data_IF_160791957745
#
_entry.id   IF_160791957745
#
_cell.length_a   1.000
_cell.length_b   1.000
_cell.length_c   1.000
_cell.angle_alpha   90.00
_cell.angle_beta   90.00
_cell.angle_gamma   90.00
#
_symmetry.space_group_name_H-M   'P 1'
#
loop_
_entity.id
_entity.type
_entity.pdbx_description
1 polymer ?
#
# COMPACT_ATOMS: atom_id res chain seq x y z
N UNK A 1 5.43 -14.27 23.57
CA UNK A 1 4.90 -13.38 23.14
C UNK A 1 5.03 -12.46 21.68
N UNK A 2 6.38 -13.04 21.67
CA UNK A 2 7.18 -12.15 20.30
C UNK A 2 6.42 -12.78 19.12
N UNK A 3 6.24 -14.13 19.11
CA UNK A 3 6.28 -15.24 17.75
C UNK A 3 4.84 -14.39 17.58
N UNK A 4 3.81 -14.97 18.80
CA UNK A 4 2.49 -14.41 18.45
C UNK A 4 1.76 -13.09 18.08
N UNK A 5 2.89 -11.76 18.11
CA UNK A 5 2.75 -10.91 17.55
C UNK A 5 3.00 -10.78 16.49
N UNK A 6 4.23 -11.51 15.99
CA UNK A 6 4.82 -11.43 14.55
C UNK A 6 3.81 -12.34 13.31
N UNK A 7 2.62 -13.49 14.15
CA UNK A 7 1.93 -14.03 13.43
C UNK A 7 0.74 -13.28 13.38
N UNK A 8 0.27 -12.25 14.47
CA UNK A 8 -1.02 -11.50 14.32
C UNK A 8 -0.54 -10.73 12.76
N UNK A 9 1.00 -9.71 13.02
CA UNK A 9 1.43 -9.01 11.78
C UNK A 9 1.13 -9.97 10.15
N UNK A 10 1.78 -10.97 10.55
CA UNK A 10 1.80 -11.74 9.53
C UNK A 10 0.26 -12.23 8.79
N UNK A 11 -0.28 -12.10 9.48
CA UNK A 11 -2.39 -12.25 9.10
C UNK A 11 -2.71 -11.31 8.85
N UNK A 12 -2.64 -9.87 9.41
CA UNK A 12 -2.99 -8.75 8.87
C UNK A 12 -2.91 -7.96 7.38
N UNK A 13 -1.63 -8.08 7.54
CA UNK A 13 -0.78 -7.55 6.21
C UNK A 13 -1.16 -9.01 5.05
N UNK A 14 -1.52 -9.93 5.34
CA UNK A 14 -1.75 -11.00 4.12
C UNK A 14 -3.01 -10.56 3.57
N UNK A 15 -4.36 -10.00 4.26
CA UNK A 15 -4.96 -9.63 4.17
C UNK A 15 -5.24 -8.49 3.18
N UNK A 16 -4.28 -7.73 3.32
CA UNK A 16 -3.86 -6.86 2.30
C UNK A 16 -3.08 -7.30 0.77
N UNK A 17 -2.06 -7.93 1.56
CA UNK A 17 -1.71 -9.02 0.34
C UNK A 17 -2.29 -9.17 -0.36
N UNK A 18 -3.55 -10.11 -0.44
CA UNK A 18 -4.24 -11.12 -1.44
C UNK A 18 -4.86 -10.04 -2.47
N UNK A 19 -5.28 -8.86 -2.50
CA UNK A 19 -5.66 -7.83 -3.33
C UNK A 19 -5.04 -6.51 -4.01
N UNK A 20 -4.25 -5.85 -3.29
CA UNK A 20 -4.09 -4.45 -3.15
C UNK A 20 -3.47 -4.37 -4.43
N UNK A 21 -2.61 -5.33 -4.95
CA UNK A 21 -1.96 -5.51 -6.39
C UNK A 21 -2.74 -5.98 -7.33
N UNK A 22 -3.46 -6.14 -7.48
CA UNK A 22 -4.21 -6.84 -8.23
C UNK A 22 -5.34 -6.84 -8.78
N UNK A 23 -5.83 -5.72 -7.75
CA UNK A 23 -7.55 -5.27 -7.55
C UNK A 23 -7.84 -4.19 -8.85
N UNK A 24 -6.83 -3.47 -9.29
CA UNK A 24 -6.82 -2.93 -10.47
C UNK A 24 -7.16 -3.77 -11.80
N UNK A 25 -6.84 -4.98 -11.87
CA UNK A 25 -6.73 -5.93 -12.54
C UNK A 25 -8.28 -6.49 -12.91
N UNK A 26 -8.86 -6.67 -11.19
CA UNK A 26 -10.01 -7.05 -10.91
C UNK A 26 -11.10 -5.70 -11.36
N UNK A 27 -11.13 -4.99 -11.19
CA UNK A 27 -11.90 -3.44 -11.71
C UNK A 27 -11.92 -3.51 -12.95
N UNK A 28 -10.64 -3.67 -13.51
CA UNK A 28 -10.71 -3.59 -15.09
C UNK A 28 -11.87 -4.57 -15.68
N UNK A 29 -11.51 -5.73 -15.22
CA UNK A 29 -12.45 -7.10 -15.80
C UNK A 29 -14.02 -7.12 -15.78
N UNK A 30 -14.24 -6.26 -14.46
CA UNK A 30 -15.50 -5.73 -14.22
C UNK A 30 -16.00 -4.49 -14.71
N UNK A 31 -15.38 -4.23 -15.42
CA UNK A 31 -15.97 -3.25 -16.36
C UNK A 31 -15.59 -1.29 -15.57
N UNK A 32 -14.95 -1.42 -14.59
CA UNK A 32 -14.80 -0.48 -13.46
C UNK A 32 -13.60 0.25 -14.02
N UNK A 33 -12.51 -0.02 -14.97
CA UNK A 33 -11.00 0.20 -15.25
C UNK A 33 -10.71 1.98 -15.31
N UNK A 34 -12.02 2.53 -15.97
CA UNK A 34 -11.84 3.97 -15.65
C UNK A 34 -11.62 4.62 -14.51
N UNK A 35 -12.36 3.77 -13.54
CA UNK A 35 -12.55 4.30 -12.12
C UNK A 35 -11.34 3.96 -11.13
N UNK A 36 -10.40 3.02 -11.43
CA UNK A 36 -9.40 2.87 -10.56
C UNK A 36 -9.23 3.90 -9.92
N UNK A 37 -8.98 4.79 -10.50
CA UNK A 37 -8.53 5.76 -9.41
C UNK A 37 -8.93 6.25 -7.98
N UNK A 38 -10.14 6.16 -8.01
CA UNK A 38 -11.08 6.43 -7.54
C UNK A 38 -11.30 5.62 -5.72
N UNK A 39 -11.05 4.17 -6.42
CA UNK A 39 -10.60 2.76 -5.57
C UNK A 39 -8.97 3.40 -4.72
N UNK A 40 -8.07 3.53 -5.38
CA UNK A 40 -6.79 3.78 -4.35
C UNK A 40 -6.60 4.95 -4.56
N UNK A 41 -7.57 6.25 -4.36
CA UNK A 41 -7.83 7.51 -3.79
C UNK A 41 -8.99 7.56 -2.84
N UNK A 42 -9.36 6.09 -2.45
CA UNK A 42 -10.13 6.03 -0.98
C UNK A 42 -9.43 5.51 -0.02
N UNK A 43 -7.96 4.85 -0.34
CA UNK A 43 -7.40 4.26 0.91
C UNK A 43 -6.87 5.41 1.31
N UNK A 44 -6.49 6.56 0.60
CA UNK A 44 -6.00 7.92 0.97
C UNK A 44 -7.05 8.39 2.01
N UNK A 45 -8.01 8.82 1.45
CA UNK A 45 -9.35 9.34 1.99
C UNK A 45 -10.06 9.17 3.26
N UNK A 46 -9.72 7.74 3.50
CA UNK A 46 -9.98 7.02 4.77
C UNK A 46 -8.79 7.09 5.70
N UNK A 47 -8.14 7.32 5.11
CA UNK A 47 -6.65 7.06 5.92
C UNK A 47 -6.55 8.90 6.75
N UNK A 48 -7.38 9.47 6.45
CA UNK A 48 -7.18 10.96 7.18
C UNK A 48 -8.04 11.23 8.20
N UNK A 49 -9.03 10.18 8.15
CA UNK A 49 -10.03 10.18 9.53
C UNK A 49 -10.15 8.76 9.88
N UNK A 50 -10.25 7.63 9.83
CA UNK A 50 -10.60 6.56 10.35
C UNK A 50 -9.33 6.51 11.53
N UNK A 51 -8.05 6.36 11.45
CA UNK A 51 -7.10 5.95 12.50
C UNK A 51 -7.54 6.97 13.51
N UNK A 52 -7.34 8.23 13.39
CA UNK A 52 -7.83 9.23 14.71
C UNK A 52 -8.57 8.78 15.30
N UNK A 53 -9.72 8.50 14.63
CA UNK A 53 -11.19 7.98 14.99
C UNK A 53 -11.08 7.15 15.99
N UNK A 54 -10.40 5.92 16.11
CA UNK A 54 -10.20 4.56 15.88
C UNK A 54 -9.27 4.45 17.50
N UNK A 55 -8.37 5.42 17.26
CA UNK A 55 -7.32 5.37 18.32
C UNK A 55 -8.28 6.23 19.55
N UNK A 56 -8.89 7.00 19.09
CA UNK A 56 -9.69 7.95 20.24
C UNK A 56 -10.62 7.02 21.38
N UNK A 57 -11.25 6.03 20.21
CA UNK A 57 -11.90 4.71 20.87
C UNK A 57 -11.32 3.94 21.70
N UNK A 58 -10.49 3.32 20.65
CA UNK A 58 -9.45 2.51 21.80
C UNK A 58 -8.47 3.05 23.09
N UNK A 59 -8.30 4.70 23.17
CA UNK A 59 -7.66 4.77 24.47
C UNK A 59 -8.49 5.08 25.40
N UNK A 60 -10.00 5.09 25.34
CA UNK A 60 -11.31 5.79 26.30
C UNK A 60 -12.31 4.59 26.28
N UNK A 61 -12.81 3.73 25.30
CA UNK A 61 -14.00 3.57 25.62
C UNK A 61 -13.79 1.43 25.33
N UNK A 62 -12.91 1.34 24.58
CA UNK A 62 -12.61 -0.20 23.87
C UNK A 62 -11.14 -0.66 24.22
N UNK A 63 -10.69 -1.57 24.99
CA UNK A 63 -9.51 -2.38 24.59
C UNK A 63 -9.12 -2.17 23.09
N UNK A 64 -7.44 -1.93 22.89
CA UNK A 64 -7.26 -1.63 21.55
C UNK A 64 -7.33 -2.65 20.90
N UNK A 65 -6.87 -4.00 21.42
CA UNK A 65 -6.94 -5.69 21.29
C UNK A 65 -8.64 -5.88 20.88
N UNK A 66 -8.98 -5.68 21.30
CA UNK A 66 -10.68 -5.95 21.04
C UNK A 66 -11.46 -5.03 20.23
N UNK A 67 -10.74 -4.02 19.70
CA UNK A 67 -11.37 -2.90 18.87
C UNK A 67 -10.52 -3.50 17.56
N UNK A 68 -9.46 -3.94 17.64
CA UNK A 68 -8.64 -4.31 16.26
C UNK A 68 -9.39 -5.24 15.91
N UNK A 69 -10.06 -6.38 16.72
CA UNK A 69 -10.33 -7.67 16.32
C UNK A 69 -11.71 -7.01 15.71
N UNK A 70 -12.45 -6.94 16.16
CA UNK A 70 -13.92 -5.98 15.53
C UNK A 70 -13.76 -5.14 14.80
N UNK A 71 -12.97 -4.43 14.40
CA UNK A 71 -12.66 -3.51 12.92
C UNK A 71 -12.12 -4.79 12.22
N UNK A 72 -11.23 -5.61 12.35
CA UNK A 72 -11.09 -7.28 11.17
C UNK A 72 -12.58 -7.71 11.15
N UNK A 73 -13.39 -8.05 12.09
CA UNK A 73 -14.39 -9.02 11.83
C UNK A 73 -15.29 -7.97 10.65
N UNK A 74 -15.65 -6.17 10.74
CA UNK A 74 -16.38 -5.76 10.29
C UNK A 74 -15.66 -5.27 8.73
N UNK A 75 -14.68 -5.06 8.84
CA UNK A 75 -13.93 -5.28 7.67
C UNK A 75 -14.09 -6.37 6.72
N UNK A 76 -13.95 -7.78 7.20
CA UNK A 76 -14.00 -9.28 6.44
C UNK A 76 -15.38 -9.21 6.12
N UNK A 77 -16.39 -8.79 7.00
CA UNK A 77 -18.05 -9.06 6.21
C UNK A 77 -18.27 -8.06 5.48
N UNK A 78 -17.81 -6.89 5.39
CA UNK A 78 -17.71 -6.52 4.26
C UNK A 78 -16.93 -6.65 2.86
N UNK A 79 -15.98 -7.14 3.25
CA UNK A 79 -15.04 -8.00 2.01
C UNK A 79 -15.40 -9.04 1.31
N UNK A 80 -16.47 -9.57 2.43
CA UNK A 80 -16.94 -10.86 1.39
C UNK A 80 -18.28 -10.57 0.90
N UNK A 81 -18.82 -9.31 1.29
CA UNK A 81 -20.45 -8.89 0.42
C UNK A 81 -19.56 -8.22 -0.90
N UNK A 82 -18.29 -7.63 -0.84
CA UNK A 82 -17.99 -7.40 -2.21
C UNK A 82 -17.30 -8.48 -3.17
N UNK A 83 -16.64 -9.57 -2.66
CA UNK A 83 -16.59 -10.88 -3.34
C UNK A 83 -18.16 -10.80 -3.56
N UNK A 84 -19.07 -11.48 -2.88
CA UNK A 84 -20.59 -11.86 -3.12
C UNK A 84 -20.62 -10.90 -4.62
N UNK A 85 -20.41 -9.75 -4.31
CA UNK A 85 -21.00 -8.89 -5.04
C UNK A 85 -20.48 -9.05 -6.66
N UNK A 86 -19.22 -9.13 -6.68
CA UNK A 86 -18.40 -9.07 -7.72
C UNK A 86 -18.23 -10.83 -8.54
N UNK A 87 -18.75 -11.65 -7.81
CA UNK A 87 -18.78 -13.01 -8.39
C UNK A 87 -20.14 -13.18 -9.24
N UNK A 88 -21.41 -12.41 -8.37
CA UNK A 88 -22.83 -12.62 -8.98
C UNK A 88 -23.06 -11.35 -9.75
N UNK A 89 -22.46 -10.76 -10.33
CA UNK A 89 -21.86 -9.28 -11.39
C UNK A 89 -21.12 -9.46 -12.29
N UNK A 90 -21.14 -9.94 -13.17
CA UNK A 90 -19.98 -10.42 -13.71
C UNK A 90 -19.45 -8.35 -14.60
N UNK A 91 -20.17 -8.31 -14.54
CA UNK A 91 -20.53 -6.32 -14.96
C UNK A 91 -20.54 -5.61 -13.61
N UNK A 92 -19.51 -5.02 -12.99
CA UNK A 92 -19.88 -4.27 -11.56
C UNK A 92 -20.47 -2.57 -11.70
N UNK A 93 -21.22 -2.65 -11.10
CA UNK A 93 -21.62 -1.15 -10.84
C UNK A 93 -20.76 -0.61 -9.69
N UNK A 94 -20.31 1.02 -9.76
CA UNK A 94 -19.52 1.35 -9.41
C UNK A 94 -20.13 1.71 -8.07
N UNK A 95 -21.18 2.21 -7.51
CA UNK A 95 -21.96 2.68 -6.30
C UNK A 95 -21.86 1.61 -5.71
N UNK A 96 -22.88 0.56 -5.67
CA UNK A 96 -22.67 -0.50 -4.98
C UNK A 96 -21.43 -1.18 -4.40
N UNK A 97 -20.46 -1.45 -5.35
CA UNK A 97 -19.08 -2.05 -5.42
C UNK A 97 -18.51 -1.10 -4.26
N UNK A 98 -18.36 -0.11 -4.66
CA UNK A 98 -17.61 1.30 -4.60
C UNK A 98 -17.52 1.00 -2.80
N UNK A 99 -19.26 1.54 -2.37
CA UNK A 99 -19.53 1.61 -1.00
C UNK A 99 -18.94 0.19 -0.11
N UNK A 100 -19.28 -0.90 -0.83
CA UNK A 100 -18.83 -2.49 0.21
C UNK A 100 -17.25 -1.82 0.12
N UNK A 101 -16.60 -1.33 -0.43
CA UNK A 101 -14.94 -1.43 -0.16
C UNK A 101 -14.65 -0.34 0.28
N UNK A 102 -15.26 0.59 0.16
CA UNK A 102 -15.03 2.07 0.96
C UNK A 102 -15.20 1.74 2.43
N UNK A 103 -16.41 0.85 3.18
CA UNK A 103 -16.68 0.68 4.18
C UNK A 103 -16.02 -0.15 4.65
N UNK A 104 -15.28 -1.44 3.66
CA UNK A 104 -14.11 -2.22 4.09
C UNK A 104 -13.00 -1.43 4.60
N UNK A 105 -12.54 -0.54 4.11
CA UNK A 105 -11.48 0.30 4.20
C UNK A 105 -11.49 1.57 5.38
N UNK A 106 -12.33 1.54 5.57
CA UNK A 106 -13.23 2.57 7.17
C UNK A 106 -12.65 1.95 8.25
N UNK A 107 -12.92 0.21 8.18
CA UNK A 107 -12.45 -0.41 9.43
C UNK A 107 -11.05 -0.99 9.14
N UNK A 108 -10.87 -1.20 7.79
CA UNK A 108 -9.49 -2.12 7.62
C UNK A 108 -8.26 -1.40 7.80
N UNK A 109 -8.42 0.12 7.63
CA UNK A 109 -7.16 0.93 7.69
C UNK A 109 -6.62 1.38 9.05
N UNK A 110 -7.77 1.80 9.88
CA UNK A 110 -7.55 2.17 11.46
C UNK A 110 -6.94 0.68 11.83
N UNK A 111 -6.76 -0.35 11.39
CA UNK A 111 -6.29 -2.04 11.64
C UNK A 111 -4.62 -1.54 12.38
N UNK A 112 -4.20 -0.77 11.31
CA UNK A 112 -2.68 -0.54 11.42
C UNK A 112 -2.10 0.28 12.52
N UNK A 113 -2.88 0.85 12.97
CA UNK A 113 -2.56 1.67 14.36
C UNK A 113 -2.52 0.91 15.38
N UNK A 114 -4.23 0.44 15.86
CA UNK A 114 -4.49 -0.61 16.35
C UNK A 114 -3.25 -1.40 16.86
N UNK A 115 -2.54 -1.86 15.79
CA UNK A 115 -1.86 -3.53 15.97
C UNK A 115 -0.91 -2.49 16.36
N UNK A 116 0.02 -1.60 15.94
CA UNK A 116 0.95 -1.00 16.74
C UNK A 116 0.68 -0.57 18.42
N UNK A 117 -0.31 -0.19 18.19
CA UNK A 117 -0.59 0.44 19.94
C UNK A 117 -0.52 -0.82 21.00
N UNK A 118 -1.08 -1.75 20.04
CA UNK A 118 -1.37 -2.93 20.99
C UNK A 118 -0.15 -4.02 21.17
N UNK A 119 0.95 -3.32 19.82
CA UNK A 119 2.02 -4.26 19.73
C UNK A 119 3.06 -4.02 21.11
N UNK A 120 2.68 -2.51 20.88
CA UNK A 120 3.86 -1.90 21.64
C UNK A 120 3.54 -1.87 23.25
N UNK A 121 2.00 -2.06 23.23
CA UNK A 121 1.47 -2.34 24.98
C UNK A 121 2.34 -3.43 25.68
N UNK A 122 1.61 -4.49 24.96
CA UNK A 122 2.21 -5.77 25.21
C UNK A 122 3.80 -6.30 25.25
N UNK A 123 4.54 -5.68 23.98
CA UNK A 123 5.59 -5.63 24.16
C UNK A 123 6.37 -4.62 25.57
N UNK A 124 5.57 -4.08 26.00
CA UNK A 124 6.01 -3.26 27.31
C UNK A 124 5.93 -3.87 28.38
N UNK A 125 4.76 -4.67 28.24
CA UNK A 125 4.37 -5.53 29.60
C UNK A 125 4.74 -6.67 29.80
N UNK A 126 5.62 -7.11 28.93
CA UNK A 126 6.39 -8.59 28.72
C UNK A 126 7.82 -7.74 28.80
N UNK A 127 7.89 -6.87 29.45
CA UNK A 127 9.01 -6.46 30.15
C UNK A 127 10.33 -6.12 28.51
N UNK A 128 9.60 -6.23 27.79
CA UNK A 128 10.62 -6.16 26.33
C UNK A 128 10.31 -4.42 25.84
N UNK A 129 11.53 -3.75 25.38
CA UNK A 129 11.77 -2.67 24.78
C UNK A 129 11.17 -2.83 23.21
N UNK A 130 10.19 -1.84 22.49
CA UNK A 130 9.31 -2.19 21.85
C UNK A 130 10.45 -1.55 20.49
N UNK A 131 11.82 -0.58 20.82
CA UNK A 131 12.65 -0.19 20.08
C UNK A 131 13.60 -1.35 19.37
N UNK A 132 13.52 -2.42 20.30
CA UNK A 132 14.70 -3.83 19.93
C UNK A 132 13.43 -5.09 19.45
N UNK A 133 12.30 -5.06 19.24
CA UNK A 133 11.14 -6.25 19.04
C UNK A 133 10.30 -5.75 17.39
N UNK A 134 9.85 -4.88 17.77
CA UNK A 134 8.99 -4.65 16.81
C UNK A 134 9.75 -4.53 15.56
N UNK A 135 10.43 -3.62 14.76
CA UNK A 135 11.41 -4.41 13.29
C UNK A 135 11.31 -5.58 13.16
N UNK A 136 11.58 -6.50 13.70
CA UNK A 136 11.70 -8.22 13.84
C UNK A 136 9.99 -8.55 13.31
N UNK A 137 9.20 -8.07 14.13
CA UNK A 137 7.67 -8.15 14.25
C UNK A 137 7.21 -7.44 13.02
N UNK A 138 7.78 -6.47 12.42
CA UNK A 138 6.67 -5.93 11.79
C UNK A 138 7.28 -6.29 9.96
N UNK A 139 8.34 -7.04 10.21
CA UNK A 139 9.22 -8.10 8.91
C UNK A 139 8.13 -9.44 8.74
N UNK A 140 7.59 -9.50 9.85
CA UNK A 140 6.36 -10.36 9.15
C UNK A 140 5.16 -10.28 8.89
N UNK A 141 4.95 -8.90 8.80
CA UNK A 141 3.81 -8.31 7.95
C UNK A 141 4.43 -8.09 6.30
N UNK A 142 5.29 -7.57 6.10
CA UNK A 142 5.97 -7.99 5.12
C UNK A 142 5.99 -9.43 4.36
N UNK A 143 6.08 -10.60 5.09
CA UNK A 143 6.27 -12.15 4.48
C UNK A 143 5.14 -12.37 4.10
N UNK A 144 4.23 -11.94 5.22
CA UNK A 144 2.07 -12.41 4.93
C UNK A 144 1.96 -11.87 3.97
N UNK A 145 2.13 -9.90 3.69
CA UNK A 145 2.07 -9.52 2.10
C UNK A 145 2.39 -10.62 0.94
N UNK A 146 3.53 -10.60 0.88
CA UNK A 146 4.34 -11.44 -0.19
C UNK A 146 3.76 -13.53 -0.63
N UNK A 147 3.49 -13.54 0.83
CA UNK A 147 3.08 -15.01 0.96
C UNK A 147 1.53 -15.10 0.27
N UNK A 148 0.84 -13.87 0.55
CA UNK A 148 -0.66 -13.75 0.22
C UNK A 148 -0.53 -13.41 -1.77
N UNK A 149 0.22 -12.86 -1.60
CA UNK A 149 0.55 -12.16 -3.52
C UNK A 149 0.75 -13.11 -4.11
N UNK A 150 1.56 -14.32 -3.99
CA UNK A 150 1.91 -15.45 -4.40
C UNK A 150 0.40 -16.52 -4.39
N UNK A 151 0.13 -16.76 -3.20
CA UNK A 151 -0.76 -17.33 -3.41
C UNK A 151 -1.66 -17.04 -4.07
N UNK A 152 -1.94 -15.90 -4.18
CA UNK A 152 -3.03 -15.13 -5.18
C UNK A 152 -3.22 -15.08 -6.58
N UNK A 153 -1.52 -15.10 -7.15
CA UNK A 153 -1.37 -15.49 -8.26
C UNK A 153 -1.29 -16.58 -8.90
N UNK A 154 -0.89 -17.96 -8.01
CA UNK A 154 -0.72 -19.12 -8.71
C UNK A 154 -2.37 -19.66 -8.63
N UNK A 155 -2.81 -19.46 -7.22
CA UNK A 155 -4.03 -20.37 -6.74
C UNK A 155 -5.46 -20.38 -7.74
N UNK A 156 -5.85 -21.14 -8.31
CA UNK A 156 -7.09 -20.96 -9.15
C UNK A 156 -8.57 -22.02 -8.36
N UNK A 157 -9.38 -22.17 -9.10
CA UNK A 157 -10.37 -23.32 -9.34
C UNK A 157 -11.14 -23.07 -10.51
N UNK A 158 -10.61 -24.06 -10.91
CA UNK A 158 -10.99 -24.54 -12.61
C UNK A 158 -12.04 -25.81 -12.78
N UNK A 159 -12.93 -26.03 -13.28
CA UNK A 159 -13.99 -27.28 -13.13
C UNK A 159 -14.02 -27.89 -12.00
N UNK A 160 -14.28 -27.01 -10.82
CA UNK A 160 -14.45 -27.40 -9.38
C UNK A 160 -13.51 -28.40 -8.64
N UNK A 161 -11.86 -28.16 -9.47
CA UNK A 161 -10.58 -28.28 -8.98
C UNK A 161 -9.88 -27.28 -8.76
N UNK A 162 -9.77 -27.31 -7.16
CA UNK A 162 -8.71 -26.39 -6.57
C UNK A 162 -6.98 -26.79 -7.24
N UNK A 163 -6.41 -25.80 -7.63
CA UNK A 163 -4.78 -26.29 -7.66
C UNK A 163 -4.01 -24.79 -8.11
N UNK A 164 -2.54 -25.11 -8.21
CA UNK A 164 -1.66 -24.27 -8.34
C UNK A 164 -1.18 -24.22 -9.85
N UNK A 165 -1.02 -22.96 -10.80
CA UNK A 165 -0.13 -22.83 -11.85
C UNK A 165 0.65 -21.23 -11.92
N UNK A 166 1.65 -21.64 -12.69
CA UNK A 166 2.21 -19.95 -12.89
C UNK A 166 2.20 -20.42 -14.00
N UNK A 167 1.98 -20.99 -15.26
CA UNK A 167 1.95 -21.21 -16.74
C UNK A 167 0.75 -20.65 -17.28
N UNK A 168 0.61 -19.34 -17.81
CA UNK A 168 -0.61 -18.86 -18.71
C UNK A 168 -0.98 -19.88 -19.76
N UNK A 169 -0.10 -21.27 -20.40
CA UNK A 169 -0.51 -21.71 -21.36
C UNK A 169 -1.54 -22.63 -21.05
N UNK A 170 -1.90 -22.83 -19.60
CA UNK A 170 -3.11 -23.80 -19.04
C UNK A 170 -4.52 -23.06 -19.33
N UNK A 171 -5.64 -24.19 -19.40
CA UNK A 171 -7.25 -23.93 -19.62
C UNK A 171 -7.27 -22.95 -17.96
N UNK A 172 -6.90 -22.93 -17.00
CA UNK A 172 -6.97 -23.12 -15.44
C UNK A 172 -6.54 -21.30 -15.63
N UNK A 173 -5.31 -21.03 -16.39
CA UNK A 173 -4.72 -19.37 -16.35
C UNK A 173 -5.67 -18.33 -15.90
N UNK A 174 -6.88 -18.18 -16.72
CA UNK A 174 -7.81 -17.37 -16.57
C UNK A 174 -8.38 -16.98 -14.95
N UNK A 175 -8.53 -18.75 -14.99
CA UNK A 175 -9.26 -18.49 -13.16
C UNK A 175 -8.33 -18.56 -11.72
N UNK A 176 -6.87 -18.14 -12.25
CA UNK A 176 -6.15 -17.67 -10.85
C UNK A 176 -6.54 -16.60 -10.22
N UNK A 177 -6.96 -16.85 -8.69
CA UNK A 177 -7.35 -16.04 -8.55
C UNK A 177 -7.03 -13.75 -8.11
N UNK A 178 -5.51 -13.78 -8.50
CA UNK A 178 -5.38 -12.61 -9.32
C UNK A 178 -6.46 -11.99 -10.38
N UNK A 179 -6.64 -12.81 -11.27
CA UNK A 179 -8.20 -12.44 -12.07
C UNK A 179 -9.23 -12.27 -11.98
N UNK A 180 -9.79 -13.05 -10.96
CA UNK A 180 -10.93 -13.13 -10.54
C UNK A 180 -11.42 -12.73 -9.01
N UNK A 181 -12.22 -12.57 -9.09
CA UNK A 181 -13.22 -11.79 -7.47
C UNK A 181 -12.52 -12.94 -6.26
N UNK A 182 -12.09 -14.04 -6.30
CA UNK A 182 -11.75 -14.99 -5.17
C UNK A 182 -10.75 -14.33 -4.51
N UNK A 183 -9.87 -13.54 -5.01
CA UNK A 183 -8.88 -12.43 -4.17
C UNK A 183 -9.71 -11.59 -3.03
N UNK A 184 -10.91 -11.76 -3.11
CA UNK A 184 -11.82 -10.67 -1.88
C UNK A 184 -12.03 -11.72 -0.82
N UNK A 185 -12.61 -13.08 -1.85
CA UNK A 185 -12.60 -13.90 -0.62
C UNK A 185 -11.55 -14.34 -0.08
N UNK A 186 -10.63 -14.79 0.00
CA UNK A 186 -9.35 -15.12 0.02
C UNK A 186 -8.79 -13.89 1.18
N UNK A 187 -8.89 -12.18 1.01
CA UNK A 187 -8.73 -11.66 1.71
C UNK A 187 -9.68 -11.60 3.26
N UNK A 188 -11.20 -11.33 2.64
CA UNK A 188 -12.31 -11.66 4.04
C UNK A 188 -12.12 -12.51 4.81
N UNK A 189 -11.64 -14.13 4.05
CA UNK A 189 -11.06 -15.19 5.19
C UNK A 189 -9.87 -15.13 6.34
N UNK A 190 -8.65 -14.35 5.75
CA UNK A 190 -7.71 -13.82 6.39
C UNK A 190 -7.86 -12.69 7.20
N UNK A 191 -8.77 -11.73 6.64
CA UNK A 191 -9.54 -10.68 7.74
C UNK A 191 -10.23 -11.78 9.07
N UNK A 192 -10.61 -12.48 9.00
CA UNK A 192 -11.71 -13.33 10.01
C UNK A 192 -10.61 -14.10 10.59
N UNK A 193 -9.95 -14.67 9.90
CA UNK A 193 -8.79 -15.78 10.48
C UNK A 193 -8.13 -14.62 11.75
N UNK A 194 -7.45 -13.69 11.43
CA UNK A 194 -6.91 -12.55 11.95
C UNK A 194 -8.08 -11.88 13.32
N UNK A 195 -9.56 -11.47 13.26
CA UNK A 195 -10.49 -11.39 13.81
C UNK A 195 -10.37 -12.41 15.28
N UNK A 196 -10.70 -13.68 14.75
CA UNK A 196 -10.56 -14.71 15.65
C UNK A 196 -9.02 -14.91 16.45
N UNK A 197 -7.65 -14.25 15.80
CA UNK A 197 -6.73 -14.51 16.52
C UNK A 197 -6.62 -14.06 17.39
N UNK A 198 -6.92 -12.43 17.23
CA UNK A 198 -6.95 -11.33 18.55
C UNK A 198 -7.53 -11.98 19.68
N UNK A 199 -8.53 -13.07 20.02
CA UNK A 199 -9.38 -13.12 20.76
C UNK A 199 -8.38 -14.22 21.86
N UNK A 200 -6.88 -14.89 20.78
CA UNK A 200 -6.15 -15.27 21.80
C UNK A 200 -5.46 -14.59 22.42
N UNK A 201 -5.12 -13.47 22.29
CA UNK A 201 -4.33 -12.38 22.76
C UNK A 201 -4.59 -11.92 24.33
N UNK A 202 -3.55 -11.54 25.16
CA UNK A 202 -4.01 -10.78 26.11
C UNK A 202 -4.50 -9.68 26.63
N UNK A 203 -5.72 -9.15 26.60
CA UNK A 203 -6.30 -7.78 26.55
C UNK A 203 -5.89 -6.95 27.72
N UNK A 204 -4.82 -5.80 27.28
CA UNK A 204 -4.87 -4.56 28.50
C UNK A 204 -5.82 -3.75 28.61
N UNK A 205 -6.07 -2.99 29.70
CA UNK A 205 -6.82 -2.46 29.81
C UNK A 205 -6.81 -0.63 29.34
N UNK A 206 -7.78 0.00 29.11
CA UNK A 206 -8.13 1.23 28.49
C UNK A 206 -7.58 2.25 29.02
N UNK A 207 -6.32 3.12 28.46
CA UNK A 207 -5.64 3.85 28.70
C UNK A 207 -6.37 4.80 29.58
N UNK A 208 -6.58 5.60 29.54
CA UNK A 208 -7.85 6.61 29.96
C UNK A 208 -9.05 6.76 29.77
N UNK A 209 -9.57 5.96 30.44
CA UNK A 209 -11.43 5.65 30.55
C UNK A 209 -11.92 7.32 31.03
N UNK A 210 -13.13 7.63 30.36
CA UNK A 210 -13.93 8.76 30.74
C UNK A 210 -13.67 10.28 30.41
N UNK A 211 -12.20 10.28 30.32
CA UNK A 211 -11.83 11.28 29.91
C UNK A 211 -12.13 11.94 28.87
N UNK A 212 -12.80 13.42 28.75
CA UNK A 212 -13.12 14.54 27.84
C UNK A 212 -12.04 15.12 26.82
N UNK A 213 -12.14 14.61 25.64
CA UNK A 213 -11.11 15.55 24.77
C UNK A 213 -11.83 16.42 23.96
N UNK A 214 -11.61 17.31 23.22
CA UNK A 214 -11.74 18.48 22.16
C UNK A 214 -11.74 17.55 20.80
N UNK A 215 -12.54 17.89 19.93
CA UNK A 215 -12.56 17.25 18.87
C UNK A 215 -11.13 17.89 17.98
N UNK A 216 -10.47 18.95 18.18
CA UNK A 216 -9.45 19.23 17.90
C UNK A 216 -8.06 18.34 18.28
N UNK A 217 -8.29 17.82 19.64
CA UNK A 217 -7.03 16.84 20.33
C UNK A 217 -7.34 15.56 19.62
N UNK A 218 -8.95 15.06 19.20
CA UNK A 218 -8.65 13.64 18.44
C UNK A 218 -8.33 14.04 16.96
N UNK A 219 -8.52 15.32 16.57
CA UNK A 219 -8.00 15.07 15.03
C UNK A 219 -6.58 15.86 15.03
N UNK A 220 -5.65 15.94 15.85
CA UNK A 220 -4.57 16.27 16.21
C UNK A 220 -4.56 17.60 15.48
N UNK A 221 -5.46 18.71 15.24
CA UNK A 221 -5.14 20.08 15.02
C UNK A 221 -3.65 20.81 15.57
N UNK A 222 -3.37 20.18 16.82
CA UNK A 222 -2.21 21.00 17.33
C UNK A 222 -1.23 20.63 16.55
N UNK A 223 -1.10 19.76 15.64
CA UNK A 223 0.05 19.52 14.65
C UNK A 223 0.57 20.13 13.92
N UNK A 224 -0.76 21.12 13.04
CA UNK A 224 -0.88 21.90 12.45
C UNK A 224 0.46 23.34 12.93
N UNK A 225 0.56 23.57 13.93
CA UNK A 225 1.58 23.96 14.46
C UNK A 225 2.78 24.16 14.46
N UNK A 226 3.54 22.92 13.49
CA UNK A 226 4.83 22.45 13.01
C UNK A 226 4.75 22.99 11.93
N UNK A 227 3.66 23.72 11.16
CA UNK A 227 3.92 23.90 9.77
C UNK A 227 4.46 25.47 9.62
N UNK A 228 4.52 26.34 11.12
CA UNK A 228 5.07 27.18 11.46
C UNK A 228 6.93 27.06 11.60
N UNK A 229 7.30 26.20 11.14
CA UNK A 229 8.81 25.99 11.16
C UNK A 229 8.80 25.72 9.77
N UNK A 230 9.82 26.80 9.41
CA UNK A 230 9.85 26.63 7.55
C UNK A 230 9.99 25.49 7.17
N UNK A 231 11.16 24.51 7.62
CA UNK A 231 11.47 23.46 7.33
C UNK A 231 11.10 22.59 7.03
N UNK A 232 9.83 22.11 8.16
CA UNK A 232 8.79 21.14 8.27
C UNK A 232 8.00 21.36 7.25
N UNK A 233 7.35 22.71 7.42
CA UNK A 233 6.64 23.11 6.30
C UNK A 233 7.34 22.72 4.57
N UNK A 234 8.26 22.80 4.68
CA UNK A 234 8.60 22.55 3.03
C UNK A 234 8.69 20.87 2.83
N UNK A 235 9.42 20.30 3.87
CA UNK A 235 9.05 18.78 3.77
C UNK A 235 7.47 18.41 3.65
N UNK A 236 6.86 18.42 4.45
CA UNK A 236 5.33 18.45 4.40
C UNK A 236 4.82 18.46 2.80
N UNK A 237 4.76 19.79 2.70
CA UNK A 237 4.31 19.80 1.03
C UNK A 237 4.70 18.76 0.02
N UNK A 238 6.15 18.78 0.15
CA UNK A 238 7.17 17.97 -0.89
C UNK A 238 6.19 16.30 -0.29
N UNK A 239 6.16 16.11 0.32
CA UNK A 239 5.25 14.59 1.44
C UNK A 239 4.08 14.48 0.21
N UNK A 240 3.36 15.33 -0.11
CA UNK A 240 2.23 15.25 -0.56
C UNK A 240 2.49 14.88 -2.00
N UNK A 241 3.61 15.51 -2.64
CA UNK A 241 4.08 15.15 -3.98
C UNK A 241 4.60 13.82 -4.49
N UNK A 242 5.55 13.50 -2.89
CA UNK A 242 5.88 11.85 -2.88
C UNK A 242 4.71 10.89 -2.68
N UNK A 243 3.99 11.33 -2.10
CA UNK A 243 2.45 9.91 -1.77
C UNK A 243 1.78 9.90 -3.06
N UNK A 244 2.25 10.82 -4.25
CA UNK A 244 1.48 10.69 -5.63
C UNK A 244 2.00 9.38 -6.03
N UNK A 245 3.27 9.07 -6.12
CA UNK A 245 4.48 8.16 -6.87
C UNK A 245 3.94 7.18 -6.06
N UNK A 246 3.32 6.53 -4.92
CA UNK A 246 3.59 5.37 -4.37
C UNK A 246 2.19 4.58 -4.49
N UNK A 247 1.17 5.77 -5.02
CA UNK A 247 -0.07 5.09 -5.10
C UNK A 247 -0.26 4.69 -6.94
N UNK A 248 0.34 5.64 -7.88
CA UNK A 248 0.52 5.00 -9.19
C UNK A 248 1.00 4.00 -9.48
N UNK A 249 1.96 3.38 -8.51
CA UNK A 249 2.80 2.21 -8.99
C UNK A 249 1.95 0.97 -8.40
N UNK A 250 1.23 1.07 -6.79
CA UNK A 250 0.24 0.18 -6.59
C UNK A 250 -0.62 -0.07 -7.33
N UNK A 251 -1.45 1.46 -8.25
CA UNK A 251 -2.32 0.91 -9.13
C UNK A 251 -2.27 0.49 -10.41
N UNK A 252 -1.26 0.82 -10.91
CA UNK A 252 -1.06 0.82 -12.50
C UNK A 252 -0.25 -0.25 -12.96
N UNK A 253 0.51 -0.44 -11.89
CA UNK A 253 2.15 -1.25 -12.77
C UNK A 253 2.05 -2.88 -12.95
N UNK A 254 0.85 -3.48 -12.26
CA UNK A 254 0.50 -4.42 -12.75
C UNK A 254 -0.96 -4.72 -13.78
N UNK A 255 -1.88 -3.71 -13.98
CA UNK A 255 -2.52 -3.66 -15.23
C UNK A 255 -0.95 -3.63 -16.49
N UNK A 256 -0.37 -2.67 -16.68
CA UNK A 256 0.74 -2.50 -17.26
C UNK A 256 1.83 -3.73 -17.50
N UNK A 257 2.09 -4.11 -16.53
CA UNK A 257 2.77 -5.74 -16.61
C UNK A 257 1.59 -6.52 -17.37
N UNK A 258 0.45 -7.06 -17.44
CA UNK A 258 -0.44 -7.71 -17.80
C UNK A 258 -0.84 -7.30 -19.21
N UNK A 259 -0.64 -5.90 -19.51
CA UNK A 259 -1.48 -5.39 -21.33
C UNK A 259 -0.56 -6.18 -22.22
N UNK A 260 1.07 -6.97 -21.65
CA UNK A 260 1.48 -7.48 -22.43
C UNK A 260 1.43 -8.95 -23.10
N UNK A 261 0.38 -9.93 -22.15
CA UNK A 261 -0.30 -11.14 -22.30
C UNK A 261 -0.96 -10.64 -24.00
N UNK A 262 -1.35 -9.68 -24.43
CA UNK A 262 -2.14 -9.17 -25.98
C UNK A 262 -1.10 -9.63 -27.21
N UNK A 263 0.35 -9.56 -26.72
CA UNK A 263 1.21 -9.56 -28.15
C UNK A 263 1.78 -11.12 -27.59
N UNK A 264 1.83 -11.99 -29.26
CA UNK A 264 2.37 -12.78 -29.79
C UNK A 264 3.90 -13.37 -29.21
N UNK A 265 5.18 -12.12 -28.81
CA UNK A 265 6.04 -11.73 -28.94
C UNK A 265 6.20 -12.51 -27.53
N UNK A 266 5.52 -12.32 -26.54
CA UNK A 266 5.61 -12.31 -24.92
C UNK A 266 4.58 -13.49 -24.45
N UNK A 267 4.27 -14.43 -25.66
CA UNK A 267 3.21 -15.57 -25.15
C UNK A 267 4.26 -16.57 -24.64
N UNK A 268 4.10 -17.05 -23.21
CA UNK A 268 4.79 -18.06 -22.57
C UNK A 268 5.56 -17.03 -21.27
N UNK A 269 5.78 -15.70 -21.65
CA UNK A 269 6.72 -14.71 -20.84
C UNK A 269 6.11 -14.98 -19.34
N UNK A 270 7.35 -15.53 -18.33
CA UNK A 270 7.26 -15.62 -17.04
C UNK A 270 6.26 -14.32 -16.14
N UNK A 271 7.10 -13.02 -16.87
CA UNK A 271 6.93 -11.79 -16.59
C UNK A 271 5.18 -11.65 -16.48
N UNK A 272 4.65 -11.60 -17.78
CA UNK A 272 3.68 -11.20 -18.32
C UNK A 272 2.38 -11.28 -17.51
N UNK A 273 2.48 -12.93 -17.83
CA UNK A 273 1.16 -13.71 -16.56
C UNK A 273 1.63 -13.95 -15.37
N UNK A 274 2.76 -13.33 -14.26
CA UNK A 274 2.68 -13.26 -13.42
C UNK A 274 2.93 -11.98 -12.98
N UNK A 275 2.53 -11.16 -13.08
CA UNK A 275 2.96 -9.39 -12.66
C UNK A 275 2.80 -9.19 -11.56
N UNK A 276 1.70 -9.87 -10.60
CA UNK A 276 1.67 -10.18 -8.43
C UNK A 276 2.79 -10.61 -8.17
N UNK A 277 3.05 -11.35 -8.66
CA UNK A 277 4.64 -12.26 -8.13
C UNK A 277 5.61 -11.30 -8.48
N UNK A 278 6.21 -11.03 -9.62
CA UNK A 278 7.00 -10.08 -10.46
C UNK A 278 7.12 -8.55 -9.08
N UNK A 279 5.55 -7.97 -8.91
CA UNK A 279 5.20 -6.59 -8.20
C UNK A 279 6.43 -6.98 -6.78
N UNK A 280 6.09 -8.38 -5.92
CA UNK A 280 6.23 -8.56 -4.81
C UNK A 280 7.99 -8.57 -4.53
N UNK A 281 7.76 -8.39 -5.56
CA UNK A 281 10.10 -8.41 -5.56
C UNK A 281 10.32 -6.43 -5.26
N UNK A 282 9.08 -5.90 -5.41
CA UNK A 282 9.13 -4.39 -5.03
C UNK A 282 9.07 -4.48 -3.62
N UNK A 283 8.09 -5.46 -2.43
CA UNK A 283 7.85 -5.92 -1.20
C UNK A 283 9.13 -6.58 -0.53
N UNK A 284 9.83 -7.09 -1.22
CA UNK A 284 10.88 -7.63 -0.34
C UNK A 284 12.56 -6.63 -0.59
N UNK A 285 12.48 -5.93 -1.56
CA UNK A 285 13.17 -5.00 -1.73
C UNK A 285 12.81 -3.89 -0.81
N UNK A 286 11.47 -3.55 -0.04
CA UNK A 286 11.38 -2.90 0.83
C UNK A 286 12.02 -2.81 2.27
N UNK A 287 11.58 -4.14 2.39
CA UNK A 287 11.92 -5.07 3.61
C UNK A 287 13.54 -5.04 3.59
N UNK A 288 14.33 -4.99 2.67
CA UNK A 288 15.76 -5.23 2.61
C UNK A 288 16.62 -3.63 2.83
N UNK A 289 16.09 -2.67 2.23
CA UNK A 289 16.16 -1.21 2.35
C UNK A 289 16.20 -1.11 3.28
N UNK A 290 15.32 -1.11 4.13
CA UNK A 290 15.00 -0.71 6.03
C UNK A 290 16.05 -0.69 6.45
N UNK A 291 16.79 -1.21 6.90
CA UNK A 291 18.18 -1.15 7.29
C UNK A 291 19.01 -0.41 6.67
N UNK A 292 19.33 0.19 5.33
CA UNK A 292 19.83 0.66 4.72
C UNK A 292 19.83 2.34 5.10
N UNK A 293 18.62 2.50 5.30
CA UNK A 293 17.74 4.36 5.12
C UNK A 293 18.43 4.88 6.22
N UNK A 294 18.19 4.08 7.25
CA UNK A 294 18.96 5.16 8.72
C UNK A 294 20.62 5.05 8.89
N UNK A 295 21.44 4.22 7.82
CA UNK A 295 22.66 4.61 7.47
C UNK A 295 22.89 5.48 6.80
N UNK A 296 22.18 5.78 5.89
CA UNK A 296 22.44 6.83 4.31
C UNK A 296 21.96 8.30 5.04
N UNK A 297 20.86 8.16 6.13
CA UNK A 297 20.43 9.68 6.95
C UNK A 297 21.74 10.21 7.73
N UNK A 298 22.51 9.17 8.14
CA UNK A 298 23.33 9.44 8.84
C UNK A 298 25.07 10.10 8.13
N UNK A 299 25.24 9.35 6.92
CA UNK A 299 26.23 9.77 6.11
C UNK A 299 25.96 10.81 5.56
N UNK A 300 24.59 10.59 4.46
CA UNK A 300 24.51 11.75 3.33
C UNK A 300 23.56 13.25 3.90
N UNK A 301 22.96 12.86 4.91
CA UNK A 301 22.10 13.73 5.23
C UNK A 301 20.34 13.61 4.96
N UNK A 302 19.63 14.78 5.61
CA UNK A 302 17.95 14.64 5.23
C UNK A 302 17.73 14.54 3.85
N UNK A 303 18.43 15.81 3.48
CA UNK A 303 18.18 16.51 2.04
C UNK A 303 18.42 15.54 1.07
N UNK A 304 19.58 14.87 1.24
CA UNK A 304 19.82 14.35 0.12
C UNK A 304 19.35 13.18 -0.25
N UNK A 305 18.63 12.17 1.12
CA UNK A 305 17.62 10.89 1.35
C UNK A 305 17.05 11.01 0.59
N UNK A 306 15.85 12.22 1.07
CA UNK A 306 14.63 12.57 -0.01
C UNK A 306 14.50 12.45 -1.21
N UNK A 307 15.83 13.39 -1.59
CA UNK A 307 16.06 13.62 -3.25
C UNK A 307 16.66 12.47 -3.89
N UNK A 308 17.34 11.22 -3.19
CA UNK A 308 17.10 9.92 -3.66
C UNK A 308 16.15 9.26 -3.47
N UNK A 309 15.01 9.42 -2.99
CA UNK A 309 14.12 9.05 -2.68
C UNK A 309 13.31 8.95 -4.21
N UNK A 310 13.09 10.28 -4.26
CA UNK A 310 12.72 11.01 -5.60
C UNK A 310 13.26 10.50 -7.03
N UNK A 311 14.32 10.61 -6.78
CA UNK A 311 15.44 10.33 -7.54
C UNK A 311 14.86 8.40 -8.24
N UNK A 312 15.06 8.04 -7.21
CA UNK A 312 14.78 6.51 -7.43
C UNK A 312 13.31 5.82 -8.00
N UNK A 313 11.88 7.08 -7.59
CA UNK A 313 10.78 6.72 -8.48
C UNK A 313 11.12 7.25 -9.79
N UNK A 314 11.71 8.64 -9.84
CA UNK A 314 11.90 8.88 -11.44
C UNK A 314 12.38 7.36 -11.93
N UNK A 315 13.48 6.70 -11.90
CA UNK A 315 14.56 5.69 -12.31
C UNK A 315 13.19 4.61 -12.62
N UNK A 316 12.43 3.91 -11.85
CA UNK A 316 11.32 3.25 -11.55
C UNK A 316 10.64 3.17 -12.60
N UNK A 317 10.20 5.08 -12.84
CA UNK A 317 8.72 4.72 -13.84
C UNK A 317 9.36 4.85 -14.84
N UNK A 318 10.44 5.72 -15.35
CA UNK A 318 11.59 5.18 -16.76
C UNK A 318 11.81 4.01 -16.93
N UNK A 319 12.01 3.28 -16.06
CA UNK A 319 11.95 1.99 -16.55
C UNK A 319 10.82 0.88 -16.88
N UNK A 320 9.81 1.72 -16.23
CA UNK A 320 8.37 0.92 -16.85
C UNK A 320 7.99 1.70 -18.01
N UNK A 321 8.62 2.63 -18.44
CA UNK A 321 8.30 3.43 -19.82
C UNK A 321 9.03 2.50 -20.75
N UNK A 322 10.26 2.28 -20.39
CA UNK A 322 11.36 1.80 -21.47
C UNK A 322 11.26 0.30 -21.50
N UNK A 323 11.13 -0.37 -21.07
CA UNK A 323 10.81 -2.14 -20.58
C UNK A 323 9.72 -2.81 -21.22
N UNK A 324 10.28 -4.41 -21.68
CA UNK A 324 8.84 -5.23 -21.89
C UNK A 324 9.64 -6.29 -20.95
N UNK A 325 8.71 -7.35 -21.23
CA UNK A 325 8.49 -8.89 -20.21
C UNK A 325 9.40 -9.43 -20.54
N UNK A 326 10.19 -9.48 -22.47
CA UNK A 326 10.83 -10.14 -23.15
C UNK A 326 12.66 -9.85 -22.68
N UNK A 327 13.68 -9.38 -23.80
CA UNK A 327 14.85 -8.60 -23.39
C UNK A 327 15.00 -7.88 -22.16
N UNK A 328 13.88 -6.64 -22.33
CA UNK A 328 13.72 -5.49 -20.97
C UNK A 328 13.89 -7.14 -20.01
N UNK A 329 13.20 -7.69 -19.33
CA UNK A 329 12.84 -8.50 -18.44
C UNK A 329 13.62 -8.02 -17.00
N UNK A 330 15.19 -8.03 -17.47
CA UNK A 330 15.96 -7.16 -16.53
C UNK A 330 16.24 -6.16 -16.01
N UNK A 331 16.03 -4.83 -16.50
CA UNK A 331 15.11 -3.70 -16.07
C UNK A 331 14.05 -3.30 -15.87
N UNK A 332 13.06 -4.28 -15.92
CA UNK A 332 12.02 -4.42 -15.22
C UNK A 332 12.19 -5.00 -13.91
N UNK A 333 12.84 -6.15 -13.48
CA UNK A 333 13.19 -6.37 -12.29
C UNK A 333 13.70 -5.27 -11.70
N UNK A 334 14.76 -4.89 -12.27
CA UNK A 334 15.39 -3.75 -11.58
C UNK A 334 14.96 -2.29 -11.12
N UNK A 335 13.54 -2.21 -12.04
CA UNK A 335 12.63 -1.45 -11.20
C UNK A 335 11.53 -1.70 -10.15
N UNK A 336 12.02 -2.87 -10.38
CA UNK A 336 11.07 -3.39 -8.81
C UNK A 336 12.01 -3.38 -7.30
N UNK A 337 13.06 -3.69 -7.67
CA UNK A 337 14.28 -3.58 -6.73
C UNK A 337 14.09 -2.15 -6.05
N UNK A 338 14.32 -1.07 -7.04
CA UNK A 338 14.89 0.38 -6.66
C UNK A 338 13.71 1.14 -5.80
N UNK A 339 12.28 0.46 -5.98
CA UNK A 339 11.43 0.82 -5.01
C UNK A 339 12.03 1.17 -3.66
N UNK A 340 12.86 0.16 -3.45
CA UNK A 340 12.50 -0.03 -1.83
C UNK A 340 13.56 0.91 -1.63
N UNK A 341 14.14 1.76 -2.24
CA UNK A 341 14.85 2.82 -1.77
C UNK A 341 13.92 3.73 -2.06
N UNK A 342 13.21 3.89 -2.85
CA UNK A 342 12.40 5.05 -3.37
C UNK A 342 11.17 4.88 -2.25
N UNK A 343 10.33 4.08 -1.93
CA UNK A 343 9.83 4.11 -0.70
C UNK A 343 10.56 4.08 1.08
N UNK A 344 11.71 3.54 1.14
CA UNK A 344 12.17 3.53 2.50
C UNK A 344 12.59 5.26 2.21
N UNK A 345 13.29 5.50 2.09
CA UNK A 345 14.22 6.62 1.89
C UNK A 345 13.11 7.86 2.03
N UNK A 346 12.11 7.69 1.88
CA UNK A 346 11.02 9.16 1.87
C UNK A 346 10.51 8.69 3.10
N UNK A 347 9.87 7.23 3.63
CA UNK A 347 8.75 6.99 4.56
C UNK A 347 9.70 6.84 5.61
N UNK A 348 10.49 6.37 5.84
CA UNK A 348 11.21 6.01 7.13
C UNK A 348 12.32 7.05 7.30
N UNK A 349 13.07 7.94 6.37
CA UNK A 349 13.50 8.94 6.65
C UNK A 349 12.65 10.21 7.31
N UNK A 350 11.06 10.47 6.43
CA UNK A 350 10.66 11.26 6.66
C UNK A 350 10.27 10.83 8.35
N UNK A 351 9.88 9.95 8.94
CA UNK A 351 9.27 9.74 10.32
C UNK A 351 10.04 9.93 10.96
N UNK A 352 11.66 9.60 11.25
CA UNK A 352 12.88 10.06 12.02
C UNK A 352 12.73 11.38 11.97
N UNK A 353 12.90 12.04 10.87
CA UNK A 353 12.54 13.29 10.32
C UNK A 353 11.95 14.25 11.16
N UNK A 354 10.87 13.84 10.99
CA UNK A 354 9.56 14.40 11.97
C UNK A 354 9.41 14.04 13.15
N UNK A 355 10.08 12.83 14.05
CA UNK A 355 10.32 12.58 15.36
C UNK A 355 11.51 13.57 15.83
N UNK A 356 12.39 14.20 15.03
CA UNK A 356 13.46 14.99 15.53
C UNK A 356 12.66 16.63 16.02
N UNK A 357 11.89 16.99 14.86
CA UNK A 357 11.62 18.18 14.69
C UNK A 357 10.08 18.29 15.68
N UNK A 358 9.67 17.17 16.40
CA UNK A 358 8.68 17.33 17.23
C UNK A 358 9.42 16.87 19.02
N UNK A 359 8.51 17.55 19.53
CA UNK A 359 8.77 17.58 20.99
C UNK A 359 7.86 16.25 21.66
N UNK A 360 8.10 16.37 22.91
CA UNK A 360 7.67 14.69 23.44
C UNK A 360 6.13 14.55 23.55
N UNK A 361 5.19 16.13 23.33
CA UNK A 361 3.88 15.60 23.33
C UNK A 361 3.50 16.09 22.35
N UNK A 362 4.06 16.38 21.06
CA UNK A 362 3.92 16.26 19.82
C UNK A 362 4.21 15.09 18.55
N UNK A 363 4.66 14.31 19.12
CA UNK A 363 5.69 13.52 18.50
C UNK A 363 4.54 11.96 17.90
N UNK A 364 3.46 11.79 18.33
CA UNK A 364 2.27 11.31 17.96
C UNK A 364 1.47 12.19 16.97
N UNK A 365 1.51 13.31 16.93
CA UNK A 365 1.31 14.07 15.68
C UNK A 365 1.58 14.35 15.16
N UNK A 366 2.90 14.65 15.02
CA UNK A 366 3.90 14.81 13.86
C UNK A 366 3.73 13.49 12.89
N UNK A 367 3.96 12.86 13.42
CA UNK A 367 3.91 11.78 12.35
C UNK A 367 2.63 11.10 12.07
N UNK A 368 1.58 11.59 12.60
CA UNK A 368 0.08 11.68 11.78
C UNK A 368 0.25 12.90 10.95
N UNK A 369 0.78 13.95 10.95
CA UNK A 369 0.63 14.89 9.90
C UNK A 369 1.55 14.69 9.03
N UNK A 370 2.38 14.10 8.54
CA UNK A 370 3.36 13.16 7.59
C UNK A 370 2.39 12.33 6.91
N UNK A 371 2.00 11.69 8.05
CA UNK A 371 0.68 10.32 6.94
C UNK A 371 -0.49 10.88 6.43
N UNK A 372 -1.12 12.16 6.97
CA UNK A 372 -2.04 12.45 6.62
C UNK A 372 -1.61 13.30 5.15
N UNK A 373 -0.54 14.21 5.09
CA UNK A 373 0.37 14.74 3.90
C UNK A 373 0.15 13.72 2.70
N UNK A 374 0.90 12.78 2.98
CA UNK A 374 1.89 11.91 1.90
C UNK A 374 0.30 10.90 1.81
N UNK A 375 -0.26 10.31 2.70
CA UNK A 375 -0.99 9.10 2.02
C UNK A 375 -2.39 9.69 2.24
N UNK A 376 -2.66 10.57 2.72
CA UNK A 376 -4.09 11.23 3.11
C UNK A 376 -4.12 11.96 1.38
N UNK A 377 -4.07 13.28 1.60
CA UNK A 377 -3.73 14.28 0.67
C UNK A 377 -3.29 13.88 -0.94
N UNK A 378 -2.26 13.49 -0.84
CA UNK A 378 -1.18 13.26 -1.76
C UNK A 378 -1.69 12.04 -2.41
N UNK A 379 -1.86 11.05 -1.78
CA UNK A 379 -2.39 9.70 -2.47
C UNK A 379 -3.34 9.99 -3.20
N UNK A 380 -4.36 10.66 -2.65
CA UNK A 380 -6.20 10.57 -2.97
C UNK A 380 -5.98 11.76 -4.14
N UNK A 381 -5.46 12.57 -4.25
CA UNK A 381 -5.36 13.82 -5.26
C UNK A 381 -4.46 13.34 -6.28
N UNK A 382 -3.62 12.68 -5.73
CA UNK A 382 -2.43 12.26 -6.84
C UNK A 382 -3.32 11.12 -7.63
N UNK A 383 -4.02 10.68 -7.38
CA UNK A 383 -4.43 9.53 -7.88
C UNK A 383 -5.45 9.62 -9.16
N UNK A 384 -6.12 10.19 -8.38
CA UNK A 384 -7.34 11.00 -9.24
C UNK A 384 -6.70 11.37 -10.33
N UNK A 385 -5.41 12.54 -10.56
CA UNK A 385 -4.74 13.01 -11.35
C UNK A 385 -4.18 12.31 -12.35
N UNK A 386 -3.86 11.22 -12.00
CA UNK A 386 -2.57 9.72 -12.80
C UNK A 386 -3.83 9.08 -13.27
N UNK A 387 -4.98 8.80 -12.86
CA UNK A 387 -6.05 8.10 -13.16
C UNK A 387 -6.97 8.82 -14.55
N UNK A 388 -6.67 10.26 -14.35
CA UNK A 388 -6.84 11.12 -15.82
C UNK A 388 -6.08 11.15 -16.87
N UNK A 389 -4.90 11.37 -16.66
CA UNK A 389 -3.49 10.93 -17.89
C UNK A 389 -3.41 9.69 -17.91
N UNK A 390 -3.62 8.68 -17.23
CA UNK A 390 -3.85 7.15 -17.71
C UNK A 390 -4.55 6.72 -18.94
N UNK A 391 -5.57 7.09 -18.02
CA UNK A 391 -6.75 6.99 -18.99
C UNK A 391 -7.57 7.91 -20.52
N UNK A 392 -6.24 8.98 -20.67
CA UNK A 392 -6.46 9.62 -21.69
C UNK A 392 -5.44 8.19 -22.91
N UNK A 393 -4.64 8.10 -22.26
CA UNK A 393 -3.52 7.31 -23.25
C UNK A 393 -4.20 6.13 -23.38
N UNK A 394 -4.71 4.72 -22.38
CA UNK A 394 -4.77 3.87 -22.13
C UNK A 394 -6.54 3.65 -22.15
N UNK A 395 -7.36 2.18 -22.82
CA UNK A 395 -8.28 1.57 -22.25
C UNK A 395 -8.18 0.48 -21.93
N UNK A 396 -9.69 0.10 -21.41
CA UNK A 396 -9.36 -1.26 -21.05
C UNK A 396 -10.16 -1.93 -22.74
N UNK A 397 -9.80 -3.20 -22.90
CA UNK A 397 -9.90 -3.70 -24.03
C UNK A 397 -10.33 -5.05 -24.11
N UNK A 398 -11.11 -5.89 -24.57
CA UNK A 398 -11.05 -7.54 -25.02
C UNK A 398 -10.53 -7.43 -25.93
N UNK A 399 -9.77 -8.53 -25.56
CA UNK A 399 -8.29 -8.98 -26.16
C UNK A 399 -8.43 -10.81 -26.17
N UNK A 400 -8.29 -11.22 -27.67
CA UNK A 400 -8.03 -12.56 -27.69
C UNK A 400 -6.29 -12.68 -27.38
N UNK A 401 -6.43 -13.52 -26.26
CA UNK A 401 -5.18 -14.36 -25.35
C UNK A 401 -4.66 -14.74 -26.63
N UNK A 402 -3.24 -14.62 -26.90
CA UNK A 402 -2.38 -15.01 -28.21
C UNK A 402 -2.37 -17.09 -27.43
N UNK A 403 -1.88 -16.89 -26.40
CA UNK A 403 -1.71 -18.29 -25.49
C UNK A 403 -2.94 -19.53 -25.67
N UNK A 404 -3.94 -18.71 -26.57
CA UNK A 404 -5.08 -20.03 -26.40
C UNK A 404 -5.73 -19.85 -25.58
N UNK A 405 -5.68 -19.13 -24.22
CA UNK A 405 -6.63 -18.84 -22.93
C UNK A 405 -8.08 -18.16 -23.29
N UNK A 406 -8.47 -17.52 -24.62
CA UNK A 406 -9.83 -17.50 -24.86
C UNK A 406 -9.70 -15.64 -24.74
N UNK A 407 -10.78 -14.67 -24.80
CA UNK A 407 -10.52 -13.41 -24.35
C UNK A 407 -10.44 -13.19 -23.16
N UNK A 408 -9.43 -12.10 -22.89
CA UNK A 408 -9.18 -11.53 -21.71
C UNK A 408 -9.71 -9.84 -21.66
N UNK A 409 -10.00 -9.56 -20.94
CA UNK A 409 -10.06 -7.84 -20.46
C UNK A 409 -8.17 -7.35 -20.10
N UNK A 410 -7.67 -6.40 -21.05
CA UNK A 410 -6.19 -6.29 -20.41
C UNK A 410 -6.52 -4.48 -20.78
N UNK A 411 -5.42 -3.98 -19.95
CA UNK A 411 -5.75 -2.05 -20.15
C UNK A 411 -4.97 -1.90 -21.47
N UNK A 412 -5.34 -1.72 -22.67
CA UNK A 412 -4.66 -1.21 -23.67
C UNK A 412 -4.23 0.24 -24.14
N UNK A 413 -3.12 0.58 -24.94
CA UNK A 413 -2.76 1.89 -25.49
C UNK A 413 -1.67 1.89 -25.38
N UNK A 414 -0.85 3.37 -25.23
CA UNK A 414 0.05 3.90 -25.39
C UNK A 414 0.76 4.03 -23.95
N UNK A 415 1.30 2.96 -23.28
CA UNK A 415 2.26 3.29 -21.70
C UNK A 415 3.42 4.19 -21.23
N UNK A 416 3.88 4.09 -22.40
CA UNK A 416 5.14 4.90 -22.22
C UNK A 416 5.04 6.36 -21.76
N UNK A 417 4.01 6.81 -22.55
CA UNK A 417 3.59 8.59 -22.57
C UNK A 417 3.29 8.85 -21.38
N UNK A 418 2.31 8.01 -19.83
CA UNK A 418 1.94 8.14 -19.01
C UNK A 418 3.24 8.03 -17.94
N UNK A 419 4.15 7.17 -18.38
CA UNK A 419 5.34 6.59 -17.61
C UNK A 419 6.23 7.22 -17.96
N UNK A 420 6.31 8.15 -18.84
CA UNK A 420 7.55 9.13 -18.88
C UNK A 420 7.60 10.52 -18.49
N UNK A 421 5.79 11.17 -18.35
CA UNK A 421 5.26 11.99 -17.25
C UNK A 421 5.48 11.59 -16.28
N UNK A 422 5.22 10.51 -15.57
CA UNK A 422 5.55 10.13 -13.83
C UNK A 422 6.55 9.93 -13.49
N UNK A 423 8.09 9.86 -14.68
CA UNK A 423 9.24 9.66 -14.17
C UNK A 423 9.65 11.03 -13.82
N UNK A 424 9.17 12.23 -15.35
CA UNK A 424 9.84 13.60 -15.06
C UNK A 424 8.92 14.29 -14.60
N UNK A 425 7.58 13.99 -13.91
CA UNK A 425 7.12 14.62 -12.45
C UNK A 425 8.19 14.29 -11.25
N UNK A 426 8.53 13.06 -11.09
CA UNK A 426 9.26 12.63 -10.06
C UNK A 426 10.48 13.54 -9.82
N UNK A 427 11.05 13.70 -11.24
CA UNK A 427 12.16 14.25 -11.41
C UNK A 427 12.66 15.69 -10.80
N UNK A 428 11.62 16.16 -11.39
CA UNK A 428 11.29 17.77 -11.10
C UNK A 428 10.81 17.99 -9.52
N UNK A 429 10.09 17.41 -9.20
CA UNK A 429 9.81 17.33 -7.15
C UNK A 429 11.11 17.19 -6.54
N UNK A 430 12.17 16.60 -7.15
CA UNK A 430 13.24 16.18 -6.48
C UNK A 430 13.91 17.50 -6.70
N UNK A 431 14.64 17.89 -7.41
CA UNK A 431 15.13 18.60 -8.31
C UNK A 431 14.99 20.11 -6.88
N UNK A 432 13.28 20.46 -7.13
CA UNK A 432 12.54 21.69 -6.37
C UNK A 432 12.77 21.20 -4.79
N UNK A 433 12.66 19.97 -4.37
CA UNK A 433 12.74 19.41 -3.13
C UNK A 433 14.83 20.13 -2.74
N UNK A 434 15.61 19.61 -3.33
CA UNK A 434 16.82 19.84 -2.76
C UNK A 434 16.58 21.92 -2.91
N UNK A 435 15.79 22.67 -4.09
CA UNK A 435 16.00 23.95 -4.10
C UNK A 435 15.58 24.69 -2.96
N UNK A 436 14.77 24.23 -3.21
CA UNK A 436 13.48 25.05 -1.73
C UNK A 436 14.23 24.23 0.16
N UNK A 437 14.49 22.94 0.25
CA UNK A 437 14.24 22.89 1.55
C UNK A 437 16.07 22.95 1.72
N UNK A 438 16.44 23.72 2.97
CA UNK A 438 17.66 24.50 3.63
C UNK A 438 17.90 23.55 4.47
N UNK A 439 18.70 22.30 5.36
CA UNK A 439 18.95 22.23 6.57
C UNK A 439 19.55 23.34 7.21
N UNK A 440 18.52 24.06 8.13
CA UNK A 440 18.94 24.73 9.39
C UNK A 440 19.92 24.29 10.15
N UNK A 441 21.68 24.55 9.67
CA UNK A 441 22.69 23.73 10.40
C UNK A 441 22.26 24.18 12.17
N UNK A 442 21.75 23.25 12.88
CA UNK A 442 22.31 23.95 14.57
C UNK A 442 23.40 24.57 14.66
N UNK A 443 23.89 25.36 15.06
CA UNK A 443 24.69 25.66 16.03
C UNK A 443 25.18 24.89 17.07
N UNK A 444 26.42 24.36 16.27
CA UNK A 444 26.79 24.25 18.21
C UNK A 444 27.23 24.90 18.92
N UNK A 445 25.87 25.38 19.62
CA UNK A 445 26.59 25.78 20.89
C UNK A 445 26.60 24.53 22.50
#
# INVERSE_FOLDING_TARGET
MRGRLSFLYFLQFSVWGCYLSCFGQLLGAGGLGTDIQWFYAAVGLVSLLTPALMGHFADRFVPSLRLLGLCHLCASLLMFGAWIYADTHPHLTFTPFFLLYLGFLAFYIPTMALANTTTFALLKQSGKLPVDHFPIIRVWGTLGFVAAMWFVNSAYIYEGTFGFTLSDSTPASPFRFQYTPMQLAVSSLLGLLTALYTLTLPVLPVPHPGKSSSFSDIFGFKAFRMFKMPEVRVFLIFAIFTGVCLQISNGYAIPFINHFMAFNEYVGSFAAGNATLLFSLSQISEAAFILITGMAMKKIGFRLVIFFALAAWCLRFLFLGLVNPGEGLGWLIFSMIIYGIAFNFFNIAGHIYMDQKSDHTTRGFGQGLLMMMSNGIGATGGMIVAGAIINHYCRWEMVEAPSGSGMIRLFMGDWEAPWFIFAAYSLVIGLLFVLFYRDIKKTRT
#
